data_IF_647793109851
#
_entry.id   IF_647793109851
#
_cell.length_a   1.000
_cell.length_b   1.000
_cell.length_c   1.000
_cell.angle_alpha   90.00
_cell.angle_beta   90.00
_cell.angle_gamma   90.00
#
_symmetry.space_group_name_H-M   'P 1'
#
loop_
_entity.id
_entity.type
_entity.pdbx_description
1 polymer ?
#
# COMPACT_ATOMS: atom_id res chain seq x y z
N UNK A 1 -3.95 -50.72 -2.04
CA UNK A 1 -2.37 -50.73 -1.39
C UNK A 1 -2.35 -49.50 -0.45
N UNK A 2 -1.77 -49.82 0.93
CA UNK A 2 -1.22 -48.65 2.06
C UNK A 2 -0.42 -48.76 1.69
N UNK A 3 -0.25 -46.83 2.61
CA UNK A 3 0.92 -46.27 2.29
C UNK A 3 1.77 -45.82 3.55
N UNK A 4 2.71 -46.26 3.57
CA UNK A 4 3.81 -46.45 4.66
C UNK A 4 4.69 -45.12 4.55
N UNK A 5 5.07 -44.30 5.45
CA UNK A 5 5.38 -43.20 5.74
C UNK A 5 6.39 -43.67 6.56
N UNK A 6 7.56 -42.62 6.40
CA UNK A 6 8.52 -43.11 7.92
C UNK A 6 9.09 -41.68 8.23
N UNK A 7 8.83 -40.67 9.51
CA UNK A 7 9.17 -39.83 9.68
C UNK A 7 9.76 -39.08 11.04
N UNK A 8 11.10 -38.87 11.22
CA UNK A 8 11.47 -38.60 12.34
C UNK A 8 11.92 -40.05 13.39
N UNK A 9 12.09 -41.33 12.71
CA UNK A 9 12.19 -41.96 13.77
C UNK A 9 10.33 -43.15 13.71
N UNK A 10 9.63 -41.80 13.65
CA UNK A 10 8.16 -42.76 13.74
C UNK A 10 7.38 -43.59 12.45
N UNK A 11 6.91 -44.66 12.50
CA UNK A 11 5.99 -45.43 11.34
C UNK A 11 4.86 -45.03 11.11
N UNK A 12 4.24 -44.14 10.18
CA UNK A 12 2.95 -43.63 9.92
C UNK A 12 2.47 -44.99 8.56
N UNK A 13 1.23 -44.99 9.33
CA UNK A 13 0.50 -46.35 8.58
C UNK A 13 -0.75 -45.36 7.83
N UNK A 14 -0.95 -45.67 6.74
CA UNK A 14 -2.13 -44.89 5.79
C UNK A 14 -2.84 -45.85 5.21
N UNK A 15 -4.69 -46.07 6.06
CA UNK A 15 -5.35 -46.60 4.99
C UNK A 15 -5.83 -46.21 3.84
N UNK A 16 -6.15 -46.96 3.06
CA UNK A 16 -6.87 -46.20 1.55
C UNK A 16 -8.09 -45.49 1.84
N UNK A 17 -7.99 -44.38 1.27
CA UNK A 17 -9.36 -43.48 1.72
C UNK A 17 -10.52 -43.73 0.58
N UNK A 18 -11.34 -43.69 0.55
CA UNK A 18 -12.45 -44.02 -0.56
C UNK A 18 -12.49 -42.54 -1.12
N UNK A 19 -12.25 -42.48 -2.50
CA UNK A 19 -12.60 -41.23 -3.13
C UNK A 19 -13.52 -40.14 -2.34
N UNK A 20 -14.87 -41.32 -2.23
CA UNK A 20 -15.93 -40.04 -1.55
C UNK A 20 -15.67 -39.58 -0.55
N UNK A 21 -14.55 -40.08 0.13
CA UNK A 21 -14.50 -38.99 1.39
C UNK A 21 -13.24 -37.76 1.47
N UNK A 22 -12.38 -38.32 0.27
CA UNK A 22 -11.75 -36.93 -0.52
C UNK A 22 -12.35 -35.97 -1.33
N UNK A 23 -13.57 -36.39 -2.00
CA UNK A 23 -14.58 -35.04 -2.58
C UNK A 23 -15.42 -34.58 -1.53
N UNK A 24 -15.58 -35.14 -0.21
CA UNK A 24 -16.19 -34.95 0.78
C UNK A 24 -15.33 -33.62 1.33
N UNK A 25 -14.04 -33.96 1.61
CA UNK A 25 -12.94 -32.96 2.58
C UNK A 25 -12.71 -31.72 0.95
N UNK A 26 -12.60 -32.11 -0.11
CA UNK A 26 -12.39 -30.77 -1.11
C UNK A 26 -13.03 -30.27 -1.05
N UNK A 27 -14.76 -30.86 -1.17
CA UNK A 27 -16.22 -29.82 -1.09
C UNK A 27 -16.00 -28.76 0.33
N UNK A 28 -15.38 -29.27 1.66
CA UNK A 28 -15.16 -28.94 2.66
C UNK A 28 -14.50 -27.60 2.61
N UNK A 29 -13.23 -27.75 1.93
CA UNK A 29 -11.80 -26.64 2.18
C UNK A 29 -12.03 -26.18 0.57
N UNK A 30 -12.85 -26.01 -0.22
CA UNK A 30 -13.12 -24.64 -1.34
C UNK A 30 -12.27 -25.45 -2.69
N UNK A 31 -12.04 -26.56 -2.52
CA UNK A 31 -11.54 -27.67 -3.46
C UNK A 31 -12.06 -27.98 -4.55
N UNK A 32 -12.18 -27.14 -5.93
CA UNK A 32 -13.34 -27.62 -7.00
C UNK A 32 -12.99 -29.44 -7.16
N UNK A 33 -14.29 -29.99 -6.97
CA UNK A 33 -14.20 -31.66 -7.63
C UNK A 33 -14.14 -31.62 -9.32
N UNK A 34 -13.07 -32.59 -9.38
CA UNK A 34 -12.43 -32.73 -10.99
C UNK A 34 -14.09 -34.32 -11.14
N UNK A 35 -14.72 -33.89 -11.84
CA UNK A 35 -15.62 -35.00 -12.69
C UNK A 35 -15.13 -36.43 -13.00
N UNK A 36 -15.61 -37.42 -12.92
CA UNK A 36 -14.67 -38.62 -13.42
C UNK A 36 -14.99 -39.22 -14.75
N UNK A 37 -15.63 -38.34 -15.64
CA UNK A 37 -15.43 -38.26 -16.66
C UNK A 37 -14.54 -36.78 -17.40
N UNK A 38 -13.63 -35.68 -16.66
CA UNK A 38 -13.10 -35.09 -17.67
C UNK A 38 -11.16 -35.55 -17.68
N UNK A 39 -10.97 -36.65 -17.68
CA UNK A 39 -9.62 -36.82 -18.56
C UNK A 39 -9.38 -36.38 -19.71
N UNK A 40 -9.74 -35.05 -19.99
CA UNK A 40 -9.29 -34.95 -21.46
C UNK A 40 -9.71 -33.28 -21.01
N UNK A 41 -8.94 -32.18 -20.84
CA UNK A 41 -9.09 -30.80 -20.76
C UNK A 41 -8.23 -30.49 -19.48
N UNK A 42 -6.75 -30.51 -19.81
CA UNK A 42 -5.59 -29.93 -19.03
C UNK A 42 -5.82 -28.62 -19.60
N UNK A 43 -6.46 -27.73 -19.69
CA UNK A 43 -6.42 -26.09 -19.89
C UNK A 43 -6.15 -25.83 -18.74
N UNK A 44 -4.90 -24.85 -18.90
CA UNK A 44 -3.85 -24.49 -17.78
C UNK A 44 -5.31 -23.27 -17.04
N UNK A 45 -5.41 -23.41 -15.46
CA UNK A 45 -5.99 -23.57 -14.69
C UNK A 45 -5.71 -21.32 -14.81
N UNK A 46 -5.91 -20.84 -15.49
CA UNK A 46 -5.36 -19.44 -15.66
C UNK A 46 -5.72 -19.04 -13.73
N UNK A 47 -6.30 -19.41 -13.14
CA UNK A 47 -6.37 -19.23 -11.90
C UNK A 47 -4.53 -19.44 -10.84
N UNK A 48 -4.00 -20.20 -11.64
CA UNK A 48 -2.45 -20.49 -11.20
C UNK A 48 -2.04 -19.40 -11.00
N UNK A 49 -1.41 -18.83 -12.38
CA UNK A 49 -1.14 -18.16 -12.62
C UNK A 49 -0.99 -16.22 -12.46
N UNK A 50 -2.48 -15.66 -12.17
CA UNK A 50 -2.61 -15.03 -11.25
C UNK A 50 -2.38 -14.84 -10.07
N UNK A 51 -2.50 -16.28 -9.59
CA UNK A 51 -2.12 -16.18 -8.35
C UNK A 51 -0.89 -16.17 -7.76
N UNK A 52 0.09 -16.65 -8.58
CA UNK A 52 1.94 -16.70 -8.08
C UNK A 52 1.96 -15.46 -8.88
N UNK A 53 1.35 -14.40 -9.96
CA UNK A 53 1.76 -13.67 -9.75
C UNK A 53 1.73 -12.17 -9.33
N UNK A 54 -0.03 -12.57 -8.21
CA UNK A 54 -0.39 -11.76 -7.34
C UNK A 54 0.82 -11.64 -6.01
N UNK A 55 1.26 -12.93 -5.70
CA UNK A 55 1.94 -13.41 -4.93
C UNK A 55 3.51 -12.85 -5.38
N UNK A 56 4.18 -13.01 -6.05
CA UNK A 56 4.97 -12.29 -6.25
C UNK A 56 5.38 -10.65 -6.61
N UNK A 57 4.08 -10.14 -6.51
CA UNK A 57 3.97 -8.82 -6.56
C UNK A 57 4.20 -8.05 -4.99
N UNK A 58 3.33 -8.83 -4.56
CA UNK A 58 2.71 -9.00 -2.96
C UNK A 58 4.38 -9.10 -1.99
N UNK A 59 5.22 -9.81 -2.22
CA UNK A 59 6.31 -9.72 -2.35
C UNK A 59 7.38 -8.69 -2.21
N UNK A 60 7.29 -8.40 -3.37
CA UNK A 60 8.47 -7.06 -4.39
C UNK A 60 7.81 -5.98 -3.32
N UNK A 61 6.46 -5.41 -3.27
CA UNK A 61 6.05 -4.33 -2.17
C UNK A 61 6.05 -4.22 -0.84
N UNK A 62 6.28 -5.73 -0.10
CA UNK A 62 6.55 -6.09 1.17
C UNK A 62 8.43 -5.61 1.47
N UNK A 63 9.09 -6.32 0.15
CA UNK A 63 10.49 -6.08 0.08
C UNK A 63 10.70 -4.26 0.51
N UNK A 64 10.30 -3.84 -0.11
CA UNK A 64 10.25 -2.09 -0.99
C UNK A 64 9.50 -1.30 0.47
N UNK A 65 8.57 -1.99 1.16
CA UNK A 65 7.87 -1.21 2.25
C UNK A 65 9.34 -1.75 3.19
N UNK A 66 9.32 -2.95 3.78
CA UNK A 66 10.66 -2.81 4.44
C UNK A 66 11.96 -1.96 4.54
N UNK A 67 12.22 -1.90 3.51
CA UNK A 67 13.65 -1.11 3.15
C UNK A 67 12.97 0.52 2.73
N UNK A 68 12.23 0.57 2.69
CA UNK A 68 11.50 2.35 2.94
C UNK A 68 11.14 2.60 4.71
N UNK A 69 10.98 1.44 5.40
CA UNK A 69 10.83 1.76 7.06
C UNK A 69 12.21 2.10 7.19
N UNK A 70 13.27 1.29 7.49
CA UNK A 70 15.01 1.27 7.25
C UNK A 70 15.29 2.62 7.17
N UNK A 71 15.01 3.18 5.99
CA UNK A 71 15.37 4.52 5.72
C UNK A 71 14.16 5.50 6.45
N UNK A 72 13.60 5.67 6.91
CA UNK A 72 12.74 6.85 7.95
C UNK A 72 13.65 7.50 8.21
N UNK A 73 13.35 8.63 8.06
CA UNK A 73 14.32 9.97 8.74
C UNK A 73 13.39 10.12 9.76
N UNK A 74 13.57 10.03 11.61
CA UNK A 74 13.22 11.15 12.66
C UNK A 74 13.23 11.81 12.95
N UNK A 75 14.33 12.58 12.75
CA UNK A 75 14.90 13.59 12.76
C UNK A 75 14.63 14.55 12.07
N UNK A 76 14.01 16.14 12.68
CA UNK A 76 13.68 17.12 11.78
C UNK A 76 14.50 17.93 10.67
N UNK A 77 13.95 17.34 9.30
CA UNK A 77 14.64 17.84 8.42
C UNK A 77 13.54 19.00 7.56
N UNK A 78 14.47 20.11 7.65
CA UNK A 78 13.67 21.56 6.90
C UNK A 78 13.87 20.97 5.55
N UNK A 79 12.88 21.04 4.89
CA UNK A 79 12.99 21.09 3.01
C UNK A 79 13.13 22.36 2.57
N UNK A 80 12.55 22.98 2.91
CA UNK A 80 12.56 24.25 2.30
C UNK A 80 12.98 25.44 3.20
N UNK A 81 14.07 25.70 2.56
CA UNK A 81 15.42 26.49 3.35
C UNK A 81 14.32 28.16 3.21
N UNK A 82 14.00 28.63 2.16
CA UNK A 82 13.87 29.98 2.10
C UNK A 82 12.34 29.96 3.30
N UNK A 83 11.26 29.24 3.21
CA UNK A 83 10.31 28.92 3.86
C UNK A 83 10.66 29.36 5.69
N UNK A 84 11.60 28.49 5.64
CA UNK A 84 12.07 28.87 7.31
C UNK A 84 12.84 29.91 7.45
N UNK A 85 13.68 30.57 6.78
CA UNK A 85 13.89 32.25 6.78
C UNK A 85 13.11 33.17 6.97
N UNK A 86 12.30 33.26 6.20
CA UNK A 86 10.71 33.90 6.31
C UNK A 86 10.23 33.59 7.57
N UNK A 87 9.83 32.61 8.01
CA UNK A 87 9.23 32.65 8.91
C UNK A 87 10.07 32.49 10.56
N UNK A 88 11.36 32.73 10.55
CA UNK A 88 12.10 33.61 11.27
C UNK A 88 12.20 34.68 11.35
N UNK A 89 12.22 35.50 10.19
CA UNK A 89 12.00 36.67 9.97
C UNK A 89 10.96 37.56 10.66
N UNK A 90 9.68 36.65 10.43
CA UNK A 90 8.86 37.14 10.51
C UNK A 90 8.31 37.62 11.94
N UNK A 91 7.27 38.10 13.04
CA UNK A 91 7.20 38.63 14.46
C UNK A 91 6.30 37.58 14.96
N UNK A 92 6.38 37.58 16.04
CA UNK A 92 5.67 36.69 16.95
C UNK A 92 5.24 37.17 18.32
N UNK A 93 4.30 36.98 18.49
CA UNK A 93 3.42 36.83 20.22
C UNK A 93 3.12 35.74 20.79
N UNK A 94 3.62 35.21 21.77
CA UNK A 94 3.40 34.14 22.53
C UNK A 94 3.85 32.87 21.56
N UNK A 95 4.77 32.68 20.89
CA UNK A 95 4.98 31.51 19.21
C UNK A 95 3.84 31.43 18.24
N UNK A 96 2.59 32.49 18.20
CA UNK A 96 1.96 32.79 16.89
C UNK A 96 2.55 34.13 16.35
N UNK A 97 2.52 33.91 15.02
CA UNK A 97 2.84 34.91 13.82
C UNK A 97 1.82 36.39 14.32
N UNK A 98 2.53 37.54 14.33
CA UNK A 98 1.37 38.86 14.50
C UNK A 98 0.96 38.90 13.71
N UNK A 99 -0.21 39.77 13.27
CA UNK A 99 -0.66 40.14 12.41
C UNK A 99 -0.75 41.57 12.46
N UNK A 100 -0.95 42.39 10.76
CA UNK A 100 -0.43 43.59 10.77
C UNK A 100 -0.94 44.50 11.60
N UNK A 101 -2.58 44.94 12.68
CA UNK A 101 -2.84 45.34 13.75
C UNK A 101 -1.79 44.98 14.87
N UNK A 102 -1.18 43.95 15.02
CA UNK A 102 -0.22 44.06 16.49
C UNK A 102 1.35 45.00 16.10
N UNK A 103 1.08 45.66 14.85
CA UNK A 103 1.98 46.61 14.60
C UNK A 103 1.98 48.19 14.79
N UNK A 104 0.73 48.30 15.45
CA UNK A 104 0.28 49.79 15.51
C UNK A 104 -0.15 50.22 14.38
N UNK A 105 0.55 50.45 12.95
CA UNK A 105 -0.62 50.59 11.98
C UNK A 105 -1.67 50.01 11.56
N UNK A 106 -3.13 50.68 12.95
CA UNK A 106 -4.41 50.71 12.59
C UNK A 106 -4.56 50.86 11.14
N UNK A 107 -4.53 50.39 10.11
CA UNK A 107 -4.84 50.31 8.75
C UNK A 107 -5.56 49.18 7.83
N UNK A 108 -7.16 48.92 8.37
CA UNK A 108 -7.78 48.52 6.85
C UNK A 108 -7.88 46.50 7.70
N UNK A 109 -9.28 46.59 8.07
CA UNK A 109 -10.27 45.63 6.78
C UNK A 109 -9.82 44.17 7.04
N UNK A 110 -10.66 43.17 8.58
CA UNK A 110 -10.64 42.12 8.24
C UNK A 110 -11.49 41.36 6.90
N UNK A 111 -10.66 41.37 6.07
CA UNK A 111 -11.02 40.20 5.01
C UNK A 111 -10.97 38.90 5.53
N UNK A 112 -12.70 38.71 5.40
CA UNK A 112 -13.20 37.14 5.91
C UNK A 112 -12.48 36.51 4.62
N UNK A 113 -12.08 35.32 4.52
CA UNK A 113 -11.73 34.74 3.42
C UNK A 113 -12.74 34.24 2.31
N UNK A 114 -13.12 35.42 0.51
CA UNK A 114 -13.43 34.88 -0.19
C UNK A 114 -12.60 35.24 -0.86
N UNK A 115 -11.63 34.03 -1.47
CA UNK A 115 -10.89 33.72 -2.37
C UNK A 115 -12.00 33.11 -3.76
N UNK A 116 -12.97 33.89 -4.43
CA UNK A 116 -13.56 33.28 -5.74
C UNK A 116 -12.28 32.81 -6.18
N UNK A 117 -12.34 31.60 -7.03
CA UNK A 117 -12.07 31.33 -8.10
C UNK A 117 -11.68 31.92 -9.74
N UNK A 118 -10.80 32.53 -9.45
CA UNK A 118 -10.43 32.69 -11.36
C UNK A 118 -9.21 32.64 -11.37
N UNK A 119 -9.15 31.62 -12.31
CA UNK A 119 -7.94 31.42 -12.64
C UNK A 119 -7.38 31.77 -13.92
N UNK A 120 -6.26 32.28 -13.90
CA UNK A 120 -5.54 32.89 -14.91
C UNK A 120 -4.54 31.79 -15.26
N UNK A 121 -4.65 31.36 -16.73
CA UNK A 121 -3.63 31.27 -17.74
C UNK A 121 -2.57 31.68 -18.12
N UNK A 122 -1.17 31.61 -17.47
CA UNK A 122 0.29 32.47 -18.10
C UNK A 122 0.76 31.22 -18.81
N UNK A 123 0.56 31.91 -20.06
CA UNK A 123 1.67 31.59 -21.10
C UNK A 123 2.88 31.92 -21.22
N UNK A 124 3.74 30.52 -21.08
CA UNK A 124 5.22 30.08 -20.86
C UNK A 124 5.87 31.00 -22.41
N UNK A 125 5.95 32.41 -22.40
CA UNK A 125 6.60 32.54 -24.14
C UNK A 125 8.51 32.18 -23.69
N UNK A 126 8.72 31.19 -23.97
CA UNK A 126 10.19 30.66 -24.58
C UNK A 126 10.49 31.81 -25.67
N UNK A 127 11.53 32.82 -25.02
CA UNK A 127 13.00 33.54 -25.88
C UNK A 127 14.20 32.39 -26.12
N UNK A 128 14.50 32.44 -27.20
CA UNK A 128 15.75 32.15 -27.54
C UNK A 128 17.44 32.43 -26.95
#
# INVERSE_FOLDING_TARGET
EQLTLLYQGEVYVFDPVPPQKVQAALLVLGGCEVPPGLVSMAGPTAYGEKSTTVAAKRVASLMRFREKRKERCFDKKIRYGVRKEVAQKMKRRKGQFAGRADFGDAASSSAACVSAADGEDDHFRESQ
#
